data_IF_822923525206
#
_entry.id   IF_822923525206
#
_cell.length_a   1.000
_cell.length_b   1.000
_cell.length_c   1.000
_cell.angle_alpha   90.00
_cell.angle_beta   90.00
_cell.angle_gamma   90.00
#
_symmetry.space_group_name_H-M   'P 1'
#
loop_
_entity.id
_entity.type
_entity.pdbx_description
1 polymer ?
#
# COMPACT_ATOMS: atom_id res chain seq x y z
N UNK A 1 31.70 -15.49 0.39
CA UNK A 1 30.95 -14.43 2.10
C UNK A 1 30.22 -13.09 1.55
N UNK A 2 29.93 -12.70 0.60
CA UNK A 2 29.22 -11.78 -0.13
C UNK A 2 27.97 -12.05 0.02
N UNK A 3 27.39 -13.28 -0.84
CA UNK A 3 25.86 -13.61 -0.15
C UNK A 3 25.39 -13.80 1.02
N UNK A 4 25.83 -14.36 1.69
CA UNK A 4 25.12 -14.34 2.99
C UNK A 4 24.98 -13.05 3.71
N UNK A 5 25.80 -11.97 3.48
CA UNK A 5 25.39 -10.58 4.21
C UNK A 5 24.28 -9.81 3.56
N UNK A 6 24.73 -10.23 2.08
CA UNK A 6 23.67 -9.57 1.24
C UNK A 6 21.70 -10.15 1.70
N UNK A 7 21.87 -11.03 1.93
CA UNK A 7 21.16 -11.98 1.96
C UNK A 7 20.29 -11.45 3.40
N UNK A 8 21.16 -11.21 4.42
CA UNK A 8 20.73 -10.87 6.02
C UNK A 8 20.59 -9.20 6.11
N UNK A 9 21.08 -8.36 5.11
CA UNK A 9 21.07 -7.02 5.23
C UNK A 9 19.58 -7.13 4.55
N UNK A 10 19.17 -7.87 3.11
CA UNK A 10 17.53 -8.06 2.69
C UNK A 10 16.86 -8.42 3.51
N UNK A 11 17.09 -9.55 4.34
CA UNK A 11 16.04 -9.78 5.67
C UNK A 11 16.13 -8.67 6.75
N UNK A 12 16.85 -7.70 7.23
CA UNK A 12 16.88 -6.70 8.26
C UNK A 12 16.03 -5.43 7.23
N UNK A 13 16.37 -5.49 5.72
CA UNK A 13 15.63 -4.08 4.69
C UNK A 13 13.78 -4.16 5.01
N UNK A 14 13.73 -5.77 4.43
CA UNK A 14 12.26 -6.34 4.47
C UNK A 14 11.49 -6.02 6.17
N UNK A 15 12.30 -5.77 6.93
CA UNK A 15 12.08 -5.85 8.25
C UNK A 15 11.20 -4.56 8.49
N UNK A 16 11.73 -3.40 7.51
CA UNK A 16 11.07 -2.07 7.82
C UNK A 16 9.95 -1.65 7.26
N UNK A 17 9.49 -0.67 7.94
CA UNK A 17 7.76 -0.53 7.35
C UNK A 17 7.81 0.24 6.17
N UNK A 18 8.83 1.04 5.51
CA UNK A 18 8.95 1.52 4.29
C UNK A 18 8.88 0.61 3.01
N UNK A 19 9.33 -0.77 3.40
CA UNK A 19 9.44 -1.45 1.93
C UNK A 19 8.05 -1.76 1.36
N UNK A 20 7.00 -2.35 2.43
CA UNK A 20 5.74 -2.52 1.66
C UNK A 20 4.86 -1.35 1.01
N UNK A 21 5.16 -0.46 1.79
CA UNK A 21 4.70 1.10 1.13
C UNK A 21 5.48 1.32 -0.06
N UNK A 22 7.10 1.15 -0.46
CA UNK A 22 7.56 1.22 -1.37
C UNK A 22 7.34 0.38 -2.65
N UNK A 23 7.10 -1.08 -2.31
CA UNK A 23 6.39 -2.09 -3.38
C UNK A 23 4.81 -1.77 -3.71
N UNK A 24 4.08 -0.79 -3.24
CA UNK A 24 2.63 -0.88 -3.39
C UNK A 24 2.84 0.55 -4.14
N UNK A 25 3.60 1.20 -4.04
CA UNK A 25 4.05 2.70 -4.81
C UNK A 25 4.85 2.25 -6.27
N UNK A 26 5.60 1.22 -6.50
CA UNK A 26 5.92 0.70 -7.68
C UNK A 26 5.12 -0.14 -8.00
N UNK A 27 3.97 -1.00 -7.68
CA UNK A 27 2.87 -1.81 -7.80
C UNK A 27 2.18 -0.56 -8.70
N UNK A 28 1.70 0.35 -8.47
CA UNK A 28 0.93 1.75 -8.86
C UNK A 28 1.45 2.00 -9.99
N UNK A 29 2.85 2.42 -10.12
CA UNK A 29 3.49 2.47 -10.81
C UNK A 29 3.65 1.68 -12.12
N UNK A 30 3.72 0.75 -11.88
CA UNK A 30 3.68 -0.47 -12.45
C UNK A 30 2.48 -1.00 -12.89
N UNK A 31 1.58 -0.45 -12.54
CA UNK A 31 0.13 -0.59 -12.95
C UNK A 31 -0.22 0.53 -14.37
N UNK A 32 0.40 1.55 -14.42
CA UNK A 32 0.18 3.10 -14.91
C UNK A 32 1.30 2.39 -16.28
N UNK A 33 2.63 1.92 -16.21
CA UNK A 33 2.73 0.98 -17.19
C UNK A 33 2.42 -0.01 -18.20
N UNK A 34 2.03 -0.89 -16.94
CA UNK A 34 1.04 -1.76 -17.89
C UNK A 34 -0.05 -1.63 -18.35
N UNK A 35 -0.66 -0.93 -17.67
CA UNK A 35 -2.05 -0.11 -18.62
C UNK A 35 -1.91 0.89 -20.33
N UNK A 36 -0.56 1.00 -20.33
CA UNK A 36 0.20 2.03 -21.35
C UNK A 36 0.20 1.03 -22.39
N UNK A 37 0.85 -0.48 -21.57
CA UNK A 37 1.34 -1.49 -22.87
C UNK A 37 0.16 -1.99 -23.37
N UNK A 38 -0.81 -2.94 -22.40
CA UNK A 38 -1.80 -3.42 -22.24
C UNK A 38 -2.98 -3.32 -22.62
N UNK A 39 -3.46 -1.74 -22.49
CA UNK A 39 -4.47 -1.46 -22.49
C UNK A 39 -5.06 -1.92 -24.19
N UNK A 40 -4.02 -1.12 -25.08
CA UNK A 40 -4.64 -1.65 -26.75
C UNK A 40 -4.60 -2.95 -27.19
N UNK A 41 -4.27 -3.60 -25.88
CA UNK A 41 -4.93 -5.41 -26.20
C UNK A 41 -6.16 -5.92 -26.05
N UNK A 42 -6.87 -5.11 -25.22
CA UNK A 42 -8.01 -5.34 -24.41
C UNK A 42 -9.39 -5.54 -25.44
N UNK A 43 -9.77 -6.41 -25.72
CA UNK A 43 -11.65 -6.01 -26.81
C UNK A 43 -12.36 -4.85 -26.20
N UNK A 44 -12.59 -3.97 -26.82
CA UNK A 44 -13.56 -2.52 -26.54
C UNK A 44 -14.69 -3.22 -25.39
N UNK A 45 -15.24 -4.56 -25.81
CA UNK A 45 -16.61 -5.10 -25.06
C UNK A 45 -16.71 -5.34 -23.74
N UNK A 46 -15.42 -5.42 -23.06
CA UNK A 46 -15.24 -5.47 -21.52
C UNK A 46 -15.83 -4.20 -20.48
N UNK A 47 -16.98 -4.39 -20.52
CA UNK A 47 -17.69 -3.60 -18.96
C UNK A 47 -16.68 -2.65 -18.73
N UNK A 48 -16.05 -1.68 -19.93
CA UNK A 48 -15.54 -0.74 -19.37
C UNK A 48 -16.12 0.56 -18.68
N UNK A 49 -17.78 0.96 -18.76
CA UNK A 49 -18.31 1.97 -17.88
C UNK A 49 -18.02 1.79 -16.67
N UNK A 50 -18.19 0.08 -15.93
CA UNK A 50 -18.54 -0.14 -14.63
C UNK A 50 -16.92 0.09 -14.23
N UNK A 51 -15.73 -0.44 -14.36
CA UNK A 51 -14.52 -0.42 -14.29
C UNK A 51 -14.03 1.37 -14.28
N UNK A 52 -14.02 2.07 -15.24
CA UNK A 52 -13.76 3.72 -15.41
C UNK A 52 -14.54 4.50 -14.28
N UNK A 53 -16.03 4.24 -13.60
CA UNK A 53 -16.77 4.96 -13.17
C UNK A 53 -16.26 4.43 -11.52
N UNK A 54 -16.43 3.06 -11.08
CA UNK A 54 -16.07 2.78 -10.05
C UNK A 54 -14.68 3.11 -9.32
N UNK A 55 -13.45 3.04 -10.14
CA UNK A 55 -12.46 2.40 -9.35
C UNK A 55 -11.93 4.24 -9.24
N UNK A 56 -12.05 5.41 -9.74
CA UNK A 56 -11.84 6.68 -8.67
C UNK A 56 -12.12 6.64 -7.74
N UNK A 57 -13.29 6.27 -7.68
CA UNK A 57 -14.62 6.43 -6.13
C UNK A 57 -14.00 5.81 -5.29
N UNK A 58 -12.92 4.02 -5.64
CA UNK A 58 -12.52 3.40 -4.91
C UNK A 58 -11.36 3.84 -4.20
N UNK A 59 -10.79 4.22 -5.25
CA UNK A 59 -9.14 4.92 -4.92
C UNK A 59 -9.22 6.25 -4.09
N UNK A 60 -10.39 7.22 -4.10
CA UNK A 60 -10.42 7.93 -3.10
C UNK A 60 -10.87 7.33 -1.91
N UNK A 61 -11.84 7.06 -2.12
CA UNK A 61 -12.28 6.26 -0.44
C UNK A 61 -11.03 5.43 0.35
N UNK A 62 -10.38 4.82 -0.61
CA UNK A 62 -8.67 3.86 0.15
C UNK A 62 -7.75 4.89 0.57
N UNK A 63 -7.90 6.24 -0.49
CA UNK A 63 -6.86 7.32 -0.20
C UNK A 63 -7.10 8.10 1.23
N UNK A 64 -8.27 8.38 1.27
CA UNK A 64 -8.70 9.04 2.71
C UNK A 64 -8.93 7.97 3.90
N UNK A 65 -9.59 6.54 4.19
CA UNK A 65 -9.41 5.59 4.90
C UNK A 65 -8.35 5.18 5.27
N UNK A 66 -7.51 4.67 4.24
CA UNK A 66 -6.39 4.53 4.53
C UNK A 66 -5.20 5.26 5.27
N UNK A 67 -5.37 6.74 5.32
CA UNK A 67 -4.08 7.86 5.86
C UNK A 67 -5.21 8.10 7.20
N UNK A 68 -6.29 7.58 7.60
CA UNK A 68 -7.09 7.50 8.64
C UNK A 68 -6.32 6.81 9.38
N UNK A 69 -7.01 5.77 9.01
CA UNK A 69 -6.69 4.07 9.49
C UNK A 69 -5.42 4.08 10.05
N UNK A 70 -4.12 4.53 9.44
CA UNK A 70 -2.91 5.12 9.55
C UNK A 70 -2.90 5.84 10.94
N UNK A 71 -3.01 7.05 10.93
CA UNK A 71 -2.72 8.32 11.62
C UNK A 71 -3.45 7.93 13.02
N UNK A 72 -4.57 7.58 13.00
CA UNK A 72 -5.41 6.67 14.48
C UNK A 72 -4.46 5.39 14.89
N UNK A 73 -4.01 4.63 14.11
CA UNK A 73 -3.28 3.50 14.69
C UNK A 73 -1.64 4.01 15.45
N UNK A 74 -1.25 4.77 14.44
CA UNK A 74 0.04 5.39 14.77
C UNK A 74 -0.29 5.95 16.11
N UNK A 75 -1.41 6.83 16.15
CA UNK A 75 -0.99 7.63 17.72
C UNK A 75 -1.62 6.97 18.91
N UNK A 76 -2.16 5.71 18.17
CA UNK A 76 -2.60 4.26 19.68
C UNK A 76 -0.63 4.02 19.93
N UNK A 77 -0.28 3.42 18.74
CA UNK A 77 1.15 3.15 19.19
C UNK A 77 2.01 3.83 19.93
N UNK A 78 1.90 5.18 19.31
CA UNK A 78 2.90 6.18 20.12
C UNK A 78 2.66 6.18 21.52
N UNK A 79 1.16 6.39 21.86
CA UNK A 79 0.61 6.32 23.17
C UNK A 79 0.73 5.25 24.33
N UNK A 80 0.65 4.35 23.70
CA UNK A 80 1.01 3.06 24.09
C UNK A 80 2.56 3.04 24.43
N UNK A 81 3.47 3.04 23.94
CA UNK A 81 4.70 3.40 23.79
C UNK A 81 4.75 3.93 25.04
N UNK A 82 4.22 5.81 24.81
CA UNK A 82 4.00 6.36 25.92
C UNK A 82 4.46 6.38 27.12
N UNK A 83 2.69 5.61 27.67
CA UNK A 83 2.63 4.84 28.66
C UNK A 83 3.11 3.82 29.44
N UNK A 84 4.04 2.86 28.81
CA UNK A 84 4.68 1.68 28.83
C UNK A 84 6.22 2.21 29.32
N UNK A 85 6.73 3.21 28.79
CA UNK A 85 7.79 3.55 29.09
C UNK A 85 7.95 4.82 30.60
N UNK A 86 6.39 5.25 30.95
CA UNK A 86 6.16 5.90 32.25
C UNK A 86 5.84 4.94 33.36
N UNK A 87 5.30 3.77 32.86
CA UNK A 87 4.74 3.01 34.02
C UNK A 87 6.02 1.62 34.33
N UNK A 88 6.63 1.19 33.73
CA UNK A 88 7.52 -0.27 33.48
C UNK A 88 8.83 0.02 33.80
N UNK A 89 10.15 -1.41 34.03
CA UNK A 89 11.01 -1.31 34.17
C UNK A 89 11.81 -1.35 33.38
N UNK A 90 12.97 -1.18 32.57
CA UNK A 90 13.46 -0.91 31.22
C UNK A 90 14.00 -2.08 30.38
N UNK A 91 13.32 -3.25 30.86
CA UNK A 91 13.48 -4.53 30.23
C UNK A 91 12.31 -5.45 29.31
N UNK A 92 11.26 -4.86 30.09
CA UNK A 92 10.01 -5.27 29.34
C UNK A 92 9.45 -4.34 28.37
N UNK A 93 10.54 -2.68 28.15
CA UNK A 93 9.91 -1.91 26.81
C UNK A 93 10.26 -2.32 25.81
N UNK A 94 11.04 -2.65 25.67
CA UNK A 94 11.51 -3.48 24.10
C UNK A 94 10.96 -4.97 23.82
N UNK A 95 10.34 -5.57 24.18
CA UNK A 95 9.52 -6.58 23.81
C UNK A 95 7.98 -6.35 23.06
N UNK A 96 7.67 -5.34 23.42
CA UNK A 96 6.23 -3.88 23.05
C UNK A 96 6.95 -3.24 21.82
N UNK A 97 8.02 -3.10 21.78
CA UNK A 97 8.40 -2.08 20.55
C UNK A 97 8.50 -2.41 19.10
N UNK A 98 8.81 -4.52 19.20
CA UNK A 98 8.84 -5.17 18.31
C UNK A 98 7.61 -5.86 17.46
N UNK A 99 6.28 -5.32 18.05
CA UNK A 99 5.50 -6.04 17.33
C UNK A 99 5.63 -6.04 15.93
N UNK A 100 6.36 -7.07 15.26
CA UNK A 100 6.46 -6.87 13.66
C UNK A 100 5.07 -7.24 13.00
N UNK A 101 3.93 -7.46 13.47
CA UNK A 101 2.15 -7.40 13.18
C UNK A 101 1.26 -6.28 13.22
N UNK A 102 2.12 -5.05 13.83
CA UNK A 102 1.54 -3.82 13.95
C UNK A 102 2.46 -3.00 13.30
N UNK A 103 3.19 -3.31 12.82
CA UNK A 103 4.15 -2.63 11.80
C UNK A 103 4.14 -2.98 10.48
N UNK A 104 3.49 -4.41 10.37
CA UNK A 104 3.40 -5.19 9.08
C UNK A 104 2.31 -4.18 8.28
N UNK A 105 0.61 -3.76 9.47
CA UNK A 105 -0.31 -3.79 9.38
C UNK A 105 -0.46 -2.01 9.25
N UNK A 106 0.54 -1.18 9.91
CA UNK A 106 0.46 0.34 9.21
C UNK A 106 1.20 0.56 7.44
N UNK A 107 2.17 -0.76 7.38
CA UNK A 107 2.93 -0.93 6.26
C UNK A 107 2.08 -0.72 5.31
N UNK A 108 1.01 -1.63 5.43
CA UNK A 108 0.45 -1.97 4.52
C UNK A 108 -1.03 -1.42 4.09
N UNK A 109 -1.26 -0.44 5.37
CA UNK A 109 -2.43 0.67 5.47
C UNK A 109 -1.23 1.94 4.36
N UNK A 110 0.12 2.36 4.87
CA UNK A 110 0.53 3.56 4.26
C UNK A 110 0.85 2.87 2.50
N UNK A 111 0.99 1.67 2.05
CA UNK A 111 1.43 1.58 0.73
C UNK A 111 0.40 1.39 0.14
N UNK A 112 -1.24 0.87 0.47
CA UNK A 112 -2.20 1.21 0.21
C UNK A 112 -2.99 2.90 -0.63
N UNK A 113 -2.31 3.56 1.01
CA UNK A 113 -2.59 4.99 0.61
C UNK A 113 -1.87 5.58 -0.48
N UNK A 114 -0.70 5.08 -0.31
CA UNK A 114 0.60 5.19 -1.74
C UNK A 114 -0.19 5.06 -3.09
N UNK A 115 -0.34 3.74 -3.28
CA UNK A 115 -0.79 3.43 -4.18
C UNK A 115 -2.20 4.00 -4.97
N UNK A 116 -3.16 4.51 -4.08
CA UNK A 116 -4.21 4.97 -4.14
C UNK A 116 -4.46 6.51 -4.96
N UNK A 117 -3.03 7.80 -4.31
CA UNK A 117 -2.74 8.56 -4.67
C UNK A 117 -2.10 8.42 -5.89
N UNK A 118 -1.37 7.66 -6.25
CA UNK A 118 -0.50 7.61 -7.63
C UNK A 118 -1.55 7.00 -8.76
N UNK A 119 -2.65 5.75 -8.36
CA UNK A 119 -3.66 5.83 -9.09
C UNK A 119 -4.31 7.22 -9.59
N UNK A 120 -4.69 7.89 -8.64
CA UNK A 120 -5.61 8.92 -8.63
C UNK A 120 -5.25 9.85 -9.74
N UNK A 121 -3.53 10.08 -9.39
CA UNK A 121 -2.62 11.15 -9.65
C UNK A 121 -3.04 10.93 -11.48
N UNK A 122 -2.88 9.37 -11.89
CA UNK A 122 -2.24 8.57 -13.24
C UNK A 122 -3.92 9.09 -13.78
N UNK A 123 -5.00 8.25 -13.43
CA UNK A 123 -6.23 9.08 -14.01
C UNK A 123 -6.43 10.50 -13.97
N UNK A 124 -6.33 11.08 -13.50
CA UNK A 124 -5.83 12.52 -13.49
C UNK A 124 -5.54 13.51 -14.65
N UNK A 125 -4.42 12.56 -14.82
CA UNK A 125 -3.54 12.89 -16.45
C UNK A 125 -3.71 11.92 -17.48
N UNK A 126 -4.73 11.77 -17.16
CA UNK A 126 -5.82 10.66 -18.45
C UNK A 126 -4.16 9.04 -18.81
N UNK A 127 -3.81 9.26 -18.13
CA UNK A 127 -2.73 8.15 -18.53
C UNK A 127 -3.47 6.43 -18.56
N UNK A 128 -4.59 6.49 -17.98
CA UNK A 128 -5.96 5.93 -18.46
C UNK A 128 -6.81 5.59 -18.80
N UNK A 129 -6.59 5.83 -20.39
CA UNK A 129 -7.05 5.75 -21.49
C UNK A 129 -8.14 4.56 -22.08
N UNK A 130 -9.51 4.22 -22.00
CA UNK A 130 -10.17 3.44 -22.08
C UNK A 130 -10.42 2.03 -21.85
N UNK A 131 -9.35 0.97 -22.40
CA UNK A 131 -9.34 -0.51 -21.66
C UNK A 131 -8.64 -0.15 -20.79
N UNK A 132 -7.72 0.38 -20.04
CA UNK A 132 -6.53 1.02 -19.63
C UNK A 132 -7.49 1.23 -18.29
N UNK A 133 -8.24 1.51 -17.58
CA UNK A 133 -8.61 1.61 -16.69
C UNK A 133 -9.12 0.18 -15.99
N UNK A 134 -9.44 -0.92 -16.58
CA UNK A 134 -9.89 -2.05 -16.37
C UNK A 134 -9.19 -2.73 -15.54
N UNK A 135 -7.53 -2.40 -15.97
CA UNK A 135 -5.99 -3.13 -15.34
C UNK A 135 -6.11 -2.45 -14.04
N UNK A 136 -6.10 -1.05 -13.97
CA UNK A 136 -6.49 -0.58 -13.21
C UNK A 136 -7.15 -0.39 -11.50
N UNK A 137 -8.47 -1.59 -11.95
CA UNK A 137 -9.34 -1.67 -11.68
C UNK A 137 -9.04 -2.72 -10.50
N UNK A 138 -8.71 -4.01 -11.39
CA UNK A 138 -8.21 -4.89 -11.53
C UNK A 138 -6.61 -4.98 -10.12
N UNK A 139 -5.67 -4.46 -10.38
CA UNK A 139 -5.06 -4.06 -9.23
C UNK A 139 -5.48 -3.66 -8.40
N UNK A 140 -6.26 -2.61 -8.12
CA UNK A 140 -6.85 -1.58 -7.25
C UNK A 140 -7.67 -2.75 -5.77
N UNK A 141 -8.44 -4.16 -6.62
CA UNK A 141 -9.56 -5.39 -6.11
C UNK A 141 -8.27 -6.22 -5.06
N UNK A 142 -7.07 -6.46 -6.22
CA UNK A 142 -5.87 -6.60 -5.61
C UNK A 142 -5.23 -6.31 -4.53
N UNK A 143 -5.12 -5.18 -4.33
CA UNK A 143 -4.73 -4.11 -2.87
C UNK A 143 -5.85 -4.54 -2.07
N UNK A 144 -7.01 -4.56 -2.87
CA UNK A 144 -8.10 -4.50 -1.39
C UNK A 144 -7.84 -5.92 -0.72
N UNK A 145 -7.94 -6.65 -1.35
CA UNK A 145 -7.48 -8.09 -1.03
C UNK A 145 -6.24 -8.48 -0.20
N UNK A 146 -5.12 -7.76 -0.79
CA UNK A 146 -3.91 -7.50 0.37
C UNK A 146 -3.95 -6.96 1.77
N UNK A 147 -4.61 -5.94 1.84
CA UNK A 147 -5.38 -5.35 2.99
C UNK A 147 -6.20 -5.79 3.99
N UNK A 148 -7.16 -6.88 3.75
CA UNK A 148 -7.91 -7.14 4.45
C UNK A 148 -7.32 -8.97 4.42
N UNK A 149 -6.28 -9.21 4.60
CA UNK A 149 -5.79 -10.50 4.37
C UNK A 149 -4.59 -10.93 5.12
#
# INVERSE_FOLDING_TARGET
MLIGRTRWLLKQFKKKMWVRAALFSLGAVATAVMSALLGPLIPAGWELTLAAGSVDSILNILATSMLTVTTFSLSIMVTAYGSATSNVTPRSTTLLLDDSVAQNTLSTFLGSFLFSIVGIIGLAADLYEGNGRLILFMATLVVVVIITA
#
